data_IF_224453631420
#
_entry.id   IF_224453631420
#
_cell.length_a   1.000
_cell.length_b   1.000
_cell.length_c   1.000
_cell.angle_alpha   90.00
_cell.angle_beta   90.00
_cell.angle_gamma   90.00
#
_symmetry.space_group_name_H-M   'P 1'
#
loop_
_entity.id
_entity.type
_entity.pdbx_description
1 polymer ?
#
# COMPACT_ATOMS: atom_id res chain seq x y z
N UNK A 1 -1.97 46.97 -31.04
CA UNK A 1 -3.49 45.51 -30.72
C UNK A 1 -3.06 44.34 -30.10
N UNK A 2 -3.76 44.54 -29.05
CA UNK A 2 -3.39 43.06 -28.30
C UNK A 2 -3.17 42.14 -27.58
N UNK A 3 -3.28 42.68 -26.12
CA UNK A 3 -3.12 42.17 -24.70
C UNK A 3 -4.39 42.59 -24.14
N UNK A 4 -5.29 41.30 -23.69
CA UNK A 4 -5.96 41.32 -22.59
C UNK A 4 -6.16 39.84 -22.38
N UNK A 5 -5.18 39.08 -22.17
CA UNK A 5 -6.20 37.57 -21.77
C UNK A 5 -5.09 36.65 -20.51
N UNK A 6 -4.15 37.21 -19.92
CA UNK A 6 -3.21 36.68 -19.00
C UNK A 6 -3.64 37.01 -17.61
N UNK A 7 -4.69 38.35 -17.12
CA UNK A 7 -5.16 38.98 -15.87
C UNK A 7 -6.27 37.97 -14.96
N UNK A 8 -6.77 36.77 -16.12
CA UNK A 8 -8.12 36.26 -15.55
C UNK A 8 -7.94 34.88 -14.91
N UNK A 9 -6.50 34.80 -14.59
CA UNK A 9 -6.23 33.37 -14.01
C UNK A 9 -5.45 33.40 -12.21
N UNK A 10 -4.94 34.71 -12.90
CA UNK A 10 -4.08 35.27 -10.94
C UNK A 10 -5.44 35.51 -10.00
N UNK A 11 -6.55 35.02 -10.04
CA UNK A 11 -7.83 35.83 -9.10
C UNK A 11 -8.23 34.71 -8.27
N UNK A 12 -8.12 33.75 -8.92
CA UNK A 12 -9.10 32.78 -8.37
C UNK A 12 -8.63 31.77 -7.20
N UNK A 13 -6.84 32.13 -7.00
CA UNK A 13 -6.16 31.32 -6.04
C UNK A 13 -5.90 31.93 -4.92
N UNK A 14 -6.84 33.16 -4.50
CA UNK A 14 -7.18 34.32 -3.30
C UNK A 14 -8.26 33.77 -2.44
N UNK A 15 -9.33 32.67 -2.61
CA UNK A 15 -10.54 32.82 -1.92
C UNK A 15 -10.27 31.24 -0.59
N UNK A 16 -9.28 30.82 -0.67
CA UNK A 16 -8.92 29.50 0.47
C UNK A 16 -7.67 30.00 1.46
N UNK A 17 -8.07 30.62 2.51
CA UNK A 17 -7.62 31.46 3.57
C UNK A 17 -8.35 31.76 4.57
N UNK A 18 -8.34 31.44 5.81
CA UNK A 18 -9.32 31.19 7.35
C UNK A 18 -9.63 32.30 7.87
N UNK A 19 -9.40 33.74 7.22
CA UNK A 19 -10.02 34.80 7.75
C UNK A 19 -11.17 35.13 7.32
N UNK A 20 -12.76 34.23 6.50
CA UNK A 20 -13.57 34.88 6.32
C UNK A 20 -14.60 34.56 7.37
N UNK A 21 -13.98 33.47 8.27
CA UNK A 21 -15.24 32.71 9.83
C UNK A 21 -14.65 33.91 10.57
N UNK A 22 -13.42 34.41 11.05
CA UNK A 22 -12.95 35.07 12.26
C UNK A 22 -13.55 36.57 11.37
N UNK A 23 -13.65 36.82 10.42
CA UNK A 23 -14.27 38.51 10.51
C UNK A 23 -15.39 38.13 10.83
N UNK A 24 -16.55 37.25 10.16
CA UNK A 24 -17.93 36.76 10.77
C UNK A 24 -17.92 37.19 11.86
N UNK A 25 -17.52 36.37 12.93
CA UNK A 25 -17.29 36.40 14.50
C UNK A 25 -17.14 37.94 15.22
N UNK A 26 -16.16 38.40 14.41
CA UNK A 26 -16.21 39.98 14.92
C UNK A 26 -17.33 40.93 14.57
N UNK A 27 -18.00 40.58 13.37
CA UNK A 27 -19.01 41.44 12.96
C UNK A 27 -20.14 41.15 13.83
N UNK A 28 -20.65 39.52 13.92
CA UNK A 28 -21.30 39.31 15.12
C UNK A 28 -21.31 40.00 16.36
N UNK A 29 -20.16 40.18 16.94
CA UNK A 29 -20.10 41.05 18.11
C UNK A 29 -20.46 42.43 18.21
N UNK A 30 -20.45 42.96 16.73
CA UNK A 30 -20.59 44.60 16.61
C UNK A 30 -22.12 45.14 16.61
N UNK A 31 -23.00 43.89 16.66
CA UNK A 31 -24.27 44.56 16.73
C UNK A 31 -25.08 45.36 15.53
N UNK A 32 -24.62 45.73 14.60
CA UNK A 32 -25.08 46.75 13.39
C UNK A 32 -26.70 45.84 12.82
N UNK A 33 -27.49 46.08 12.28
CA UNK A 33 -28.53 45.82 11.47
C UNK A 33 -27.96 45.38 10.12
N UNK A 34 -26.97 46.04 9.49
CA UNK A 34 -26.69 45.79 8.21
C UNK A 34 -26.16 43.95 8.58
N UNK A 35 -26.08 43.24 9.57
CA UNK A 35 -25.75 41.74 9.32
C UNK A 35 -27.15 41.39 9.51
N UNK A 36 -28.23 41.68 9.58
CA UNK A 36 -29.72 40.78 9.72
C UNK A 36 -29.77 41.02 7.82
N UNK A 37 -29.97 42.12 7.00
CA UNK A 37 -30.15 42.03 5.66
C UNK A 37 -29.20 41.31 5.01
N UNK A 38 -28.24 41.10 5.01
CA UNK A 38 -27.07 40.08 4.13
C UNK A 38 -27.55 38.76 4.84
N UNK A 39 -27.73 38.18 6.17
CA UNK A 39 -28.71 36.81 6.26
C UNK A 39 -29.57 36.41 5.29
N UNK A 40 -30.77 37.14 5.16
CA UNK A 40 -32.13 36.70 4.28
C UNK A 40 -31.62 36.95 2.98
N UNK A 41 -30.33 37.52 2.49
CA UNK A 41 -29.89 36.87 1.02
C UNK A 41 -29.45 35.74 0.91
N UNK A 42 -29.46 35.24 1.66
CA UNK A 42 -28.58 33.56 1.30
C UNK A 42 -29.53 32.55 1.67
N UNK A 43 -30.67 32.71 1.91
CA UNK A 43 -31.95 31.60 2.14
C UNK A 43 -32.11 31.44 1.54
N UNK A 44 -32.53 29.95 0.58
CA UNK A 44 -32.73 29.71 -0.34
C UNK A 44 -34.56 29.94 -0.54
N UNK A 45 -34.86 30.42 -1.45
CA UNK A 45 -36.40 31.76 -1.70
C UNK A 45 -37.12 29.93 -2.05
N UNK A 46 -37.00 29.08 -2.86
CA UNK A 46 -37.52 27.88 -3.28
C UNK A 46 -36.93 26.35 -2.52
N UNK A 47 -38.05 25.90 -2.80
CA UNK A 47 -37.04 23.63 -2.12
C UNK A 47 -36.34 23.69 -3.45
N UNK A 48 -36.42 23.93 -4.35
CA UNK A 48 -35.08 23.74 -5.41
C UNK A 48 -33.48 24.32 -5.28
N UNK A 49 -34.03 25.37 -4.40
CA UNK A 49 -32.25 26.09 -3.99
C UNK A 49 -31.44 25.57 -2.86
N UNK A 50 -32.40 24.48 -1.90
CA UNK A 50 -31.82 23.83 -1.43
C UNK A 50 -30.82 22.76 -1.81
N UNK A 51 -28.83 22.66 -1.04
CA UNK A 51 -28.34 21.71 -1.20
C UNK A 51 -28.66 20.30 -1.57
N UNK A 52 -28.66 19.68 -2.70
CA UNK A 52 -29.38 17.79 -2.67
C UNK A 52 -29.39 17.32 -1.44
N UNK A 53 -28.38 17.26 -0.56
CA UNK A 53 -28.75 16.55 0.87
C UNK A 53 -29.93 17.22 1.89
N UNK A 54 -30.20 18.26 1.75
CA UNK A 54 -31.41 18.81 2.44
C UNK A 54 -32.96 18.58 1.61
N UNK A 55 -32.75 18.46 0.48
CA UNK A 55 -33.65 18.05 -0.68
C UNK A 55 -34.83 16.87 0.00
N UNK A 56 -35.95 17.10 0.35
CA UNK A 56 -36.56 16.14 0.26
C UNK A 56 -37.29 15.17 -0.82
N UNK A 57 -37.07 15.28 -1.88
CA UNK A 57 -37.90 15.04 -2.87
C UNK A 57 -36.41 14.49 -3.84
N UNK A 58 -35.19 14.24 -3.11
CA UNK A 58 -33.92 13.63 -3.95
C UNK A 58 -34.33 12.25 -2.61
N UNK A 59 -34.72 11.65 -1.57
CA UNK A 59 -34.86 10.61 -0.88
C UNK A 59 -34.64 9.53 -1.74
N UNK A 60 -35.13 9.58 -3.41
CA UNK A 60 -35.53 8.19 -4.11
C UNK A 60 -34.14 8.18 -4.96
N UNK A 61 -33.61 9.26 -5.24
CA UNK A 61 -31.96 8.80 -6.22
C UNK A 61 -30.97 8.51 -5.26
N UNK A 62 -30.56 7.39 -5.66
CA UNK A 62 -29.37 6.74 -5.09
C UNK A 62 -28.43 7.08 -5.80
N UNK A 63 -27.61 8.06 -4.74
CA UNK A 63 -26.69 9.22 -4.58
C UNK A 63 -25.74 9.01 -5.42
N UNK A 64 -26.17 10.38 -6.56
CA UNK A 64 -25.45 10.08 -8.02
C UNK A 64 -23.88 10.13 -7.69
N UNK A 65 -23.13 10.57 -6.87
CA UNK A 65 -21.64 10.09 -6.35
C UNK A 65 -21.81 8.77 -5.87
N UNK A 66 -22.44 7.87 -5.20
CA UNK A 66 -21.81 6.83 -5.77
C UNK A 66 -21.90 5.73 -6.60
N UNK A 67 -23.10 6.25 -6.99
CA UNK A 67 -23.21 5.41 -8.98
C UNK A 67 -21.94 5.95 -9.63
N UNK A 68 -21.41 7.00 -9.77
CA UNK A 68 -20.45 7.88 -10.54
C UNK A 68 -19.20 6.99 -10.20
N UNK A 69 -19.03 6.87 -9.19
CA UNK A 69 -17.88 6.41 -8.13
C UNK A 69 -17.65 4.90 -8.48
N UNK A 70 -18.51 4.10 -8.80
CA UNK A 70 -18.48 2.39 -9.22
C UNK A 70 -18.25 2.62 -10.23
N UNK A 71 -19.39 3.14 -11.37
CA UNK A 71 -18.74 3.24 -12.74
C UNK A 71 -17.36 3.77 -12.79
N UNK A 72 -16.80 4.58 -12.21
CA UNK A 72 -15.27 5.09 -12.56
C UNK A 72 -14.42 3.84 -12.14
N UNK A 73 -14.83 2.77 -11.01
CA UNK A 73 -14.39 1.34 -10.53
C UNK A 73 -14.49 0.43 -11.74
N UNK A 74 -15.99 0.25 -11.74
CA UNK A 74 -16.23 -1.28 -12.56
C UNK A 74 -15.03 -1.38 -13.70
N UNK A 75 -14.84 -0.78 -14.55
CA UNK A 75 -13.89 -1.00 -15.78
C UNK A 75 -12.62 -1.82 -15.30
N UNK A 76 -11.59 -0.70 -14.39
CA UNK A 76 -10.86 -1.54 -13.80
C UNK A 76 -10.86 -2.94 -12.58
N UNK A 77 -12.15 -3.15 -12.17
CA UNK A 77 -12.62 -4.44 -11.58
C UNK A 77 -12.46 -5.69 -12.19
N UNK A 78 -13.15 -5.32 -13.45
CA UNK A 78 -13.60 -5.95 -14.61
C UNK A 78 -12.02 -6.95 -14.93
N UNK A 79 -11.55 -5.76 -15.57
CA UNK A 79 -10.08 -6.26 -16.22
C UNK A 79 -9.37 -7.31 -14.76
N UNK A 80 -9.31 -6.76 -13.95
CA UNK A 80 -9.21 -7.54 -12.66
C UNK A 80 -9.48 -8.63 -12.49
N UNK A 81 -10.49 -9.17 -12.97
CA UNK A 81 -11.14 -10.41 -12.60
C UNK A 81 -11.09 -11.12 -13.92
N UNK A 82 -10.67 -10.37 -14.99
CA UNK A 82 -9.96 -11.32 -15.92
C UNK A 82 -9.31 -11.87 -16.07
N UNK A 83 -8.14 -11.19 -15.63
CA UNK A 83 -6.92 -11.31 -15.56
C UNK A 83 -7.21 -12.82 -14.44
N UNK A 84 -7.47 -12.41 -13.69
CA UNK A 84 -7.64 -13.51 -12.26
C UNK A 84 -8.26 -14.87 -12.79
N UNK A 85 -9.45 -14.31 -13.40
CA UNK A 85 -9.70 -16.15 -14.53
C UNK A 85 -8.47 -16.60 -14.86
N UNK A 86 -8.02 -15.61 -15.67
CA UNK A 86 -6.90 -16.71 -17.07
C UNK A 86 -6.01 -17.39 -15.87
N UNK A 87 -5.74 -16.65 -14.46
CA UNK A 87 -4.66 -17.16 -14.14
C UNK A 87 -5.09 -18.04 -13.32
N UNK A 88 -6.59 -18.22 -13.07
CA UNK A 88 -7.44 -19.50 -12.39
C UNK A 88 -7.46 -20.73 -13.61
N UNK A 89 -7.44 -20.08 -15.08
CA UNK A 89 -7.83 -21.61 -15.90
C UNK A 89 -6.08 -21.93 -16.40
N UNK A 90 -5.22 -20.76 -16.43
CA UNK A 90 -3.85 -21.19 -16.80
C UNK A 90 -2.90 -21.78 -15.50
N UNK A 91 -3.66 -22.42 -14.18
CA UNK A 91 -3.38 -23.12 -13.34
C UNK A 91 -3.29 -24.88 -13.75
N UNK A 92 -3.78 -24.84 -15.02
CA UNK A 92 -4.28 -26.30 -15.25
C UNK A 92 -2.82 -26.83 -16.36
N UNK A 93 -2.83 -26.00 -16.43
CA UNK A 93 -1.36 -25.82 -17.32
C UNK A 93 0.19 -25.80 -17.43
N UNK A 94 0.51 -25.29 -16.13
CA UNK A 94 1.16 -24.70 -15.45
C UNK A 94 1.59 -25.10 -14.18
N UNK A 95 2.09 -26.37 -13.96
CA UNK A 95 1.99 -27.43 -12.32
C UNK A 95 3.16 -26.33 -11.50
N UNK A 96 3.87 -25.70 -11.80
CA UNK A 96 4.65 -24.60 -11.09
C UNK A 96 4.10 -23.84 -10.07
N UNK A 97 2.97 -22.79 -10.82
CA UNK A 97 2.70 -21.70 -10.42
C UNK A 97 1.20 -21.74 -9.63
N UNK A 98 1.44 -21.10 -8.91
CA UNK A 98 -0.28 -20.77 -7.89
C UNK A 98 -0.96 -19.72 -8.69
N UNK A 99 -1.89 -19.76 -8.83
CA UNK A 99 -3.17 -18.92 -9.65
C UNK A 99 -2.36 -17.42 -9.15
N UNK A 100 -2.15 -17.09 -7.72
CA UNK A 100 -1.51 -15.80 -7.18
C UNK A 100 -0.58 -15.18 -8.25
N UNK A 101 0.49 -15.95 -8.49
CA UNK A 101 1.94 -15.59 -9.29
C UNK A 101 1.53 -15.78 -10.38
N UNK A 102 0.74 -16.75 -11.38
CA UNK A 102 0.25 -16.54 -12.52
C UNK A 102 -0.63 -15.04 -12.62
N UNK A 103 -1.68 -14.48 -11.69
CA UNK A 103 -1.78 -13.34 -11.84
C UNK A 103 -0.85 -12.39 -12.24
N UNK A 104 0.12 -11.81 -11.37
CA UNK A 104 0.93 -11.00 -11.47
C UNK A 104 1.41 -11.21 -12.65
N UNK A 105 2.17 -11.97 -13.35
CA UNK A 105 2.70 -12.31 -14.24
C UNK A 105 2.23 -11.41 -15.85
N UNK A 106 0.51 -12.12 -15.72
CA UNK A 106 -0.50 -12.30 -16.69
C UNK A 106 -0.61 -10.07 -16.67
N UNK A 107 -0.95 -9.66 -15.88
CA UNK A 107 -1.19 -8.36 -14.95
C UNK A 107 0.20 -7.83 -15.74
N UNK A 108 1.48 -8.13 -15.16
CA UNK A 108 2.74 -7.04 -15.73
C UNK A 108 2.70 -7.33 -17.39
N UNK A 109 2.94 -8.41 -17.80
CA UNK A 109 2.79 -9.02 -19.40
C UNK A 109 1.80 -8.07 -20.20
N UNK A 110 0.43 -8.29 -19.34
CA UNK A 110 -0.43 -7.46 -19.95
C UNK A 110 -0.28 -5.79 -20.19
N UNK A 111 0.10 -5.16 -18.79
CA UNK A 111 0.78 -3.74 -18.57
C UNK A 111 1.66 -3.50 -19.28
N UNK A 112 3.03 -4.02 -19.40
CA UNK A 112 3.97 -3.80 -20.64
C UNK A 112 3.74 -3.46 -22.04
N UNK A 113 2.83 -4.34 -22.39
CA UNK A 113 2.70 -4.96 -23.86
C UNK A 113 1.32 -4.43 -24.41
N UNK A 114 0.16 -3.68 -23.57
CA UNK A 114 -0.75 -3.39 -24.39
C UNK A 114 -1.19 -2.22 -23.88
N UNK A 115 -0.43 -2.01 -22.46
CA UNK A 115 -0.63 -0.85 -21.35
C UNK A 115 -1.79 -0.78 -21.04
N UNK A 116 -2.13 0.21 -19.63
CA UNK A 116 -3.17 0.13 -19.21
C UNK A 116 -4.39 1.07 -19.58
N UNK A 117 -5.83 0.93 -19.94
CA UNK A 117 -6.21 1.93 -20.05
C UNK A 117 -6.84 2.95 -18.89
N UNK A 118 -6.90 4.29 -19.65
CA UNK A 118 -7.05 5.40 -18.58
C UNK A 118 -8.31 5.00 -17.55
N UNK A 119 -9.38 4.75 -17.88
CA UNK A 119 -10.37 4.21 -17.60
C UNK A 119 -10.73 3.13 -16.59
N UNK A 120 -9.48 2.91 -16.89
CA UNK A 120 -9.48 1.03 -15.65
C UNK A 120 -8.67 1.33 -14.17
N UNK A 121 -7.40 2.97 -14.71
CA UNK A 121 -6.47 2.82 -13.28
C UNK A 121 -7.31 3.58 -12.08
N UNK A 122 -8.68 3.70 -11.56
CA UNK A 122 -9.36 3.78 -10.97
C UNK A 122 -10.06 2.41 -9.78
N UNK A 123 -10.34 1.68 -10.99
CA UNK A 123 -10.36 0.35 -10.53
C UNK A 123 -9.64 -0.79 -9.83
N UNK A 124 -8.00 -0.47 -10.94
CA UNK A 124 -7.05 -1.53 -10.29
C UNK A 124 -6.19 -0.77 -9.19
N UNK A 125 -6.15 0.49 -8.96
CA UNK A 125 -6.09 0.98 -7.63
C UNK A 125 -6.63 0.89 -5.76
N UNK A 126 -8.08 0.53 -6.41
CA UNK A 126 -8.78 0.27 -5.99
C UNK A 126 -8.69 -1.33 -5.34
N UNK A 127 -8.26 -2.25 -6.32
CA UNK A 127 -8.20 -3.64 -6.06
C UNK A 127 -6.88 -3.85 -5.31
N UNK A 128 -5.58 -2.82 -5.96
CA UNK A 128 -4.57 -2.89 -4.98
C UNK A 128 -4.61 -2.25 -3.78
N UNK A 129 -5.09 -1.32 -3.39
CA UNK A 129 -4.82 -0.68 -2.27
C UNK A 129 -6.52 -1.24 -1.12
N UNK A 130 -7.27 -1.26 -1.20
CA UNK A 130 -8.39 -1.49 -0.81
C UNK A 130 -8.66 -2.73 -0.85
N UNK A 131 -9.14 -3.57 -1.54
CA UNK A 131 -9.56 -5.24 -1.94
C UNK A 131 -8.52 -6.30 -1.09
N UNK A 132 -7.17 -6.01 -1.64
CA UNK A 132 -6.17 -7.11 -1.01
C UNK A 132 -6.05 -6.27 1.09
N UNK A 133 -6.06 -4.86 1.00
CA UNK A 133 -6.09 -4.89 2.49
C UNK A 133 -7.27 -5.68 3.32
N UNK A 134 -8.57 -5.60 2.70
CA UNK A 134 -9.79 -6.97 3.04
C UNK A 134 -9.33 -7.95 2.52
N UNK A 135 -8.88 -8.64 2.30
CA UNK A 135 -8.36 -9.98 1.64
C UNK A 135 -7.34 -10.59 3.07
N UNK A 136 -6.67 -9.16 2.99
CA UNK A 136 -5.72 -9.93 4.36
C UNK A 136 -6.28 -10.14 5.79
N UNK A 137 -7.44 -9.07 5.94
CA UNK A 137 -7.98 -8.85 7.17
C UNK A 137 -8.57 -10.10 7.21
N UNK A 138 -9.37 -11.23 6.01
CA UNK A 138 -9.99 -12.24 6.13
C UNK A 138 -8.92 -13.45 6.25
N UNK A 139 -7.82 -13.07 5.77
CA UNK A 139 -6.72 -13.91 6.18
C UNK A 139 -6.53 -14.37 7.94
N UNK A 140 -7.07 -13.48 8.66
CA UNK A 140 -6.85 -13.59 9.93
C UNK A 140 -7.96 -14.95 10.55
N UNK A 141 -9.20 -15.12 9.62
CA UNK A 141 -10.11 -16.38 9.87
C UNK A 141 -8.74 -17.49 9.80
N UNK A 142 -8.41 -17.45 8.68
CA UNK A 142 -7.77 -19.16 8.58
C UNK A 142 -6.38 -19.17 9.83
N UNK A 143 -5.68 -17.84 10.67
CA UNK A 143 -5.30 -18.33 11.42
C UNK A 143 -5.46 -17.95 13.13
N UNK A 144 -4.70 -18.54 13.69
CA UNK A 144 -4.47 -18.36 15.47
C UNK A 144 -3.78 -18.03 16.03
N UNK A 145 -4.25 -17.25 17.48
CA UNK A 145 -3.54 -16.73 18.01
C UNK A 145 -2.07 -17.55 18.36
N UNK A 146 -2.04 -19.27 18.67
CA UNK A 146 -0.77 -19.68 19.00
C UNK A 146 -0.15 -19.97 17.48
N UNK A 147 -0.92 -20.31 15.97
CA UNK A 147 0.45 -19.86 15.03
C UNK A 147 0.83 -18.97 14.92
N UNK A 148 0.50 -17.71 15.24
CA UNK A 148 0.88 -16.02 15.47
C UNK A 148 1.53 -15.88 16.38
N UNK A 149 1.91 -16.39 17.36
CA UNK A 149 2.92 -16.70 18.47
C UNK A 149 3.64 -17.62 18.51
N UNK A 150 3.40 -18.51 17.06
CA UNK A 150 4.82 -19.86 16.75
C UNK A 150 5.93 -18.76 16.45
N UNK A 151 5.54 -18.06 15.68
CA UNK A 151 6.62 -17.38 15.03
C UNK A 151 7.83 -16.65 15.93
N UNK A 152 7.33 -16.75 17.44
CA UNK A 152 8.27 -16.29 18.97
C UNK A 152 8.59 -15.28 18.68
N UNK A 153 9.82 -15.28 20.17
CA UNK A 153 11.00 -13.83 19.96
C UNK A 153 11.90 -13.88 19.32
N UNK A 154 12.42 -14.91 18.91
CA UNK A 154 13.47 -14.98 17.56
C UNK A 154 12.98 -14.87 16.29
N UNK A 155 11.86 -14.85 16.15
CA UNK A 155 11.23 -14.75 14.43
C UNK A 155 10.74 -12.91 14.46
N UNK A 156 10.74 -12.65 15.38
CA UNK A 156 10.16 -11.34 15.42
C UNK A 156 11.64 -10.51 15.71
N UNK A 157 12.60 -10.75 16.14
CA UNK A 157 14.26 -10.28 16.48
C UNK A 157 14.65 -10.27 15.09
N UNK A 158 14.42 -11.65 14.26
CA UNK A 158 14.79 -11.58 12.99
C UNK A 158 14.24 -10.50 12.14
N UNK A 159 13.16 -10.07 12.00
CA UNK A 159 12.31 -8.98 11.59
C UNK A 159 12.83 -7.62 11.76
N UNK A 160 13.05 -7.46 13.23
CA UNK A 160 13.63 -6.14 13.44
C UNK A 160 15.50 -6.32 12.97
N UNK A 161 15.96 -7.08 13.41
CA UNK A 161 17.34 -6.66 13.17
C UNK A 161 17.03 -6.53 11.43
N UNK A 162 16.63 -7.39 10.62
CA UNK A 162 16.67 -7.33 9.40
C UNK A 162 16.64 -6.11 8.52
N UNK A 163 15.62 -5.46 9.50
CA UNK A 163 14.63 -4.30 9.06
C UNK A 163 15.88 -3.21 9.21
N UNK A 164 16.69 -3.20 10.23
CA UNK A 164 17.04 -2.22 10.83
C UNK A 164 18.58 -2.18 10.35
N UNK A 165 18.98 -3.41 9.85
CA UNK A 165 20.32 -3.61 9.54
C UNK A 165 20.22 -3.27 7.58
N UNK A 166 19.11 -3.94 7.11
CA UNK A 166 18.80 -3.19 5.85
C UNK A 166 18.83 -1.94 5.47
N UNK A 167 18.04 -0.72 6.26
CA UNK A 167 18.04 0.33 6.56
C UNK A 167 19.03 1.27 6.24
N UNK A 168 20.16 0.60 7.26
CA UNK A 168 21.49 1.62 7.96
C UNK A 168 22.04 0.91 6.31
N UNK A 169 22.15 -0.14 5.94
CA UNK A 169 22.80 -0.88 4.79
C UNK A 169 22.61 0.48 3.66
N UNK A 170 21.25 0.26 3.40
CA UNK A 170 20.99 0.74 2.05
C UNK A 170 20.98 2.49 1.69
N UNK A 171 20.66 2.85 3.59
CA UNK A 171 20.77 4.59 3.32
C UNK A 171 22.73 4.71 3.28
N UNK A 172 23.10 4.15 4.06
CA UNK A 172 24.67 4.21 4.10
C UNK A 172 25.78 3.86 2.24
N UNK A 173 24.93 2.72 1.89
CA UNK A 173 25.67 2.59 0.39
C UNK A 173 24.98 3.67 -0.76
N UNK A 174 24.07 4.26 -0.13
CA UNK A 174 23.30 5.26 -1.37
C UNK A 174 24.19 6.33 -1.31
N UNK A 175 24.82 6.77 -0.08
CA UNK A 175 25.85 8.05 -0.04
C UNK A 175 27.43 7.17 -0.60
N UNK A 176 27.20 6.63 0.18
CA UNK A 176 28.84 5.91 -0.90
C UNK A 176 28.79 6.04 -3.03
N UNK A 177 27.74 5.61 -3.09
CA UNK A 177 27.72 5.58 -4.49
C UNK A 177 26.45 6.97 -5.11
N UNK A 178 26.51 7.45 -4.61
CA UNK A 178 26.31 9.21 -4.67
C UNK A 178 24.78 9.25 -5.24
N UNK A 179 23.92 8.93 -4.53
CA UNK A 179 22.72 8.64 -4.89
C UNK A 179 22.12 9.66 -3.79
N UNK A 180 20.81 10.29 -4.46
CA UNK A 180 20.39 11.46 -3.12
C UNK A 180 19.70 10.79 -2.03
N UNK A 181 19.93 11.99 -1.49
CA UNK A 181 19.94 12.09 0.16
C UNK A 181 18.17 10.85 0.57
N UNK A 182 17.30 11.74 -0.18
CA UNK A 182 15.86 11.67 0.00
C UNK A 182 15.51 10.13 -0.43
N UNK A 183 16.07 9.80 -1.80
CA UNK A 183 15.37 8.71 -2.62
C UNK A 183 16.41 7.60 -2.41
N UNK A 184 17.61 7.70 -1.46
CA UNK A 184 17.83 6.42 -0.75
C UNK A 184 16.88 6.05 0.47
N UNK A 185 17.01 6.82 1.24
CA UNK A 185 15.91 7.01 2.70
C UNK A 185 14.30 6.15 1.89
N UNK A 186 13.70 6.71 1.11
CA UNK A 186 12.94 5.52 0.17
C UNK A 186 13.08 4.52 0.26
N UNK A 187 13.88 4.32 -0.96
CA UNK A 187 14.21 2.89 -1.34
C UNK A 187 14.72 2.69 -0.47
N UNK A 188 15.63 3.03 1.04
CA UNK A 188 15.99 1.73 2.21
C UNK A 188 14.16 1.57 3.31
N UNK A 189 13.59 2.77 3.50
CA UNK A 189 12.29 2.40 3.89
C UNK A 189 11.43 1.34 2.97
N UNK A 190 11.08 1.57 1.96
CA UNK A 190 10.38 0.71 0.86
C UNK A 190 11.37 -0.94 1.24
N UNK A 191 12.52 -0.93 1.32
CA UNK A 191 13.23 -2.12 0.83
C UNK A 191 12.88 -2.70 1.95
N UNK A 192 12.91 -2.23 3.38
CA UNK A 192 13.26 -2.72 5.31
C UNK A 192 11.93 -3.10 5.82
N UNK A 193 10.89 -2.23 5.24
CA UNK A 193 9.53 -2.28 5.62
C UNK A 193 8.77 -3.16 5.01
N UNK A 194 7.52 -2.16 4.14
CA UNK A 194 6.50 -2.68 3.74
C UNK A 194 5.95 -2.29 1.98
N UNK A 195 7.24 -2.20 1.31
CA UNK A 195 7.50 -1.29 0.25
C UNK A 195 6.49 0.16 -0.07
N UNK A 196 5.79 0.13 -1.14
CA UNK A 196 5.04 1.67 -1.11
C UNK A 196 4.78 2.34 -0.11
N UNK A 197 3.85 1.52 0.76
CA UNK A 197 3.03 1.95 1.77
C UNK A 197 4.22 3.12 2.72
N UNK A 198 5.65 2.21 3.36
CA UNK A 198 6.69 2.63 3.54
C UNK A 198 7.09 4.08 2.85
N UNK A 199 7.44 3.65 1.72
CA UNK A 199 7.65 5.06 1.05
C UNK A 199 6.95 6.26 0.81
N UNK A 200 5.46 6.54 1.10
CA UNK A 200 4.71 7.00 1.19
C UNK A 200 4.50 7.93 2.44
N UNK A 201 4.96 6.71 3.54
CA UNK A 201 4.75 7.29 5.07
C UNK A 201 6.14 7.76 5.47
N UNK A 202 7.12 7.23 4.95
CA UNK A 202 8.58 8.01 4.80
C UNK A 202 8.46 9.50 4.14
N UNK A 203 8.06 9.24 2.87
CA UNK A 203 8.02 10.74 1.97
C UNK A 203 7.48 11.83 3.07
N UNK A 204 6.34 11.62 4.19
CA UNK A 204 5.83 12.51 5.21
C UNK A 204 6.90 13.33 5.59
N UNK A 205 7.96 12.81 5.55
CA UNK A 205 9.11 13.34 6.71
C UNK A 205 10.32 13.94 5.71
N UNK A 206 10.60 13.19 4.57
CA UNK A 206 11.56 13.16 3.68
C UNK A 206 11.51 14.41 2.94
N UNK A 207 10.46 14.62 2.33
CA UNK A 207 9.48 15.98 1.49
C UNK A 207 10.26 15.71 0.42
N UNK A 208 10.46 13.96 -0.65
CA UNK A 208 10.96 14.03 -1.44
C UNK A 208 10.04 14.58 -2.82
N UNK A 209 11.25 14.41 -3.33
CA UNK A 209 9.99 14.78 -5.02
C UNK A 209 8.98 13.99 -5.47
N UNK A 210 7.89 14.26 -5.71
CA UNK A 210 6.88 13.20 -6.55
C UNK A 210 7.49 12.21 -7.35
N UNK A 211 8.59 12.11 -8.08
CA UNK A 211 8.97 11.28 -9.04
C UNK A 211 10.24 10.41 -8.58
N UNK A 212 10.87 11.15 -7.27
CA UNK A 212 11.38 9.81 -6.46
C UNK A 212 11.12 9.22 -5.50
N UNK A 213 9.74 9.63 -5.33
CA UNK A 213 8.10 8.56 -5.07
C UNK A 213 7.84 7.66 -5.74
N UNK A 214 8.00 7.73 -6.88
CA UNK A 214 7.46 6.95 -7.84
C UNK A 214 8.47 5.97 -8.57
N UNK A 215 9.59 6.49 -8.56
CA UNK A 215 10.68 5.33 -8.80
C UNK A 215 11.23 4.73 -7.81
N UNK A 216 11.06 5.03 -6.70
CA UNK A 216 11.08 3.96 -5.56
C UNK A 216 10.09 3.17 -5.27
N UNK A 217 8.72 3.27 -5.44
CA UNK A 217 7.60 2.36 -5.69
C UNK A 217 8.20 1.24 -6.77
N UNK A 218 8.70 1.93 -8.15
CA UNK A 218 8.71 1.13 -9.06
C UNK A 218 9.72 -0.15 -9.26
N UNK A 219 11.25 0.78 -8.55
CA UNK A 219 12.34 -0.24 -7.70
C UNK A 219 11.70 -1.06 -7.03
N UNK A 220 10.75 -0.81 -6.03
CA UNK A 220 10.24 -2.27 -4.73
C UNK A 220 9.83 -3.06 -5.53
N UNK A 221 8.61 -2.47 -6.46
CA UNK A 221 7.52 -3.57 -6.75
C UNK A 221 8.51 -4.34 -8.20
N UNK A 222 9.40 -4.34 -8.61
CA UNK A 222 10.06 -4.88 -9.31
C UNK A 222 10.97 -5.75 -8.63
N UNK A 223 11.68 -5.73 -7.92
CA UNK A 223 13.04 -6.22 -7.09
C UNK A 223 11.76 -7.46 -6.02
N UNK A 224 11.01 -7.34 -5.18
CA UNK A 224 9.82 -7.73 -4.69
C UNK A 224 9.10 -8.84 -5.83
N UNK A 225 8.86 -8.21 -7.13
CA UNK A 225 8.19 -9.32 -7.70
C UNK A 225 9.39 -10.67 -8.24
N UNK A 226 10.82 -10.23 -8.57
CA UNK A 226 11.24 -10.72 -8.75
C UNK A 226 12.05 -11.86 -7.51
N UNK A 227 11.65 -10.93 -5.96
CA UNK A 227 11.53 -12.35 -5.01
C UNK A 227 10.91 -13.26 -4.51
N UNK A 228 9.49 -12.84 -5.26
CA UNK A 228 7.93 -13.60 -5.02
C UNK A 228 8.26 -14.71 -6.14
N UNK A 229 8.55 -14.15 -7.32
CA UNK A 229 9.15 -15.46 -8.21
C UNK A 229 10.39 -16.41 -7.59
N UNK A 230 10.53 -15.88 -8.00
CA UNK A 230 12.60 -16.35 -7.08
C UNK A 230 12.41 -17.28 -6.03
N UNK A 231 12.02 -16.97 -4.60
CA UNK A 231 12.04 -17.52 -3.94
C UNK A 231 11.61 -18.82 -3.11
N UNK A 232 10.56 -19.27 -3.80
CA UNK A 232 10.04 -20.35 -4.18
C UNK A 232 10.75 -21.36 -4.67
N UNK A 233 11.43 -21.53 -5.59
CA UNK A 233 12.51 -21.69 -6.89
C UNK A 233 13.49 -22.26 -5.66
N UNK A 234 14.15 -21.25 -4.95
CA UNK A 234 15.64 -21.04 -4.15
C UNK A 234 15.01 -22.18 -3.23
N UNK A 235 14.37 -22.36 -2.55
CA UNK A 235 13.57 -22.74 -1.18
C UNK A 235 14.56 -24.00 -1.23
N UNK A 236 13.86 -24.83 -1.99
CA UNK A 236 14.51 -26.61 -2.15
C UNK A 236 15.98 -26.53 -2.04
N UNK A 237 16.92 -25.88 -2.81
CA UNK A 237 18.36 -25.05 -3.11
C UNK A 237 19.08 -25.09 -1.85
N UNK A 238 18.26 -23.96 -0.84
CA UNK A 238 18.91 -23.72 0.51
C UNK A 238 17.92 -24.70 1.60
N UNK A 239 17.78 -26.19 1.14
CA UNK A 239 16.94 -26.96 1.98
C UNK A 239 16.13 -26.13 3.25
N UNK A 240 15.56 -25.08 3.06
CA UNK A 240 14.76 -24.54 3.81
C UNK A 240 13.20 -25.30 4.31
N UNK A 241 12.68 -25.49 5.20
CA UNK A 241 11.41 -26.20 5.42
C UNK A 241 10.22 -24.93 5.59
N UNK A 242 9.21 -25.25 5.66
CA UNK A 242 7.64 -24.20 5.09
C UNK A 242 7.73 -22.91 5.82
N UNK A 243 8.27 -23.46 7.36
CA UNK A 243 8.52 -22.72 8.87
C UNK A 243 9.53 -21.48 8.01
N UNK A 244 10.88 -21.87 7.70
CA UNK A 244 12.44 -21.22 7.72
C UNK A 244 11.73 -20.37 6.41
N UNK A 245 11.32 -21.06 5.27
CA UNK A 245 10.77 -20.64 4.06
C UNK A 245 10.06 -19.22 4.32
N UNK A 246 8.92 -20.06 5.01
CA UNK A 246 7.90 -18.36 5.58
C UNK A 246 8.70 -17.24 6.07
N UNK A 247 9.58 -17.60 7.04
CA UNK A 247 10.10 -16.21 8.41
C UNK A 247 11.18 -15.80 6.77
N UNK A 248 11.63 -16.42 6.04
CA UNK A 248 12.83 -15.85 5.32
C UNK A 248 11.59 -14.77 4.34
N UNK A 249 11.04 -15.50 3.26
CA UNK A 249 10.29 -14.87 2.49
C UNK A 249 9.47 -13.33 3.38
N UNK A 250 8.92 -13.94 4.30
CA UNK A 250 8.14 -12.69 5.60
C UNK A 250 9.64 -11.20 5.86
N UNK A 251 10.38 -11.96 6.21
CA UNK A 251 11.07 -11.37 6.35
C UNK A 251 12.45 -10.21 4.91
N UNK A 252 12.12 -10.99 4.08
CA UNK A 252 12.70 -9.96 2.98
C UNK A 252 11.99 -9.32 1.79
N UNK A 253 11.18 -10.36 1.25
CA UNK A 253 10.36 -9.85 -0.19
C UNK A 253 9.29 -8.79 0.18
N UNK A 254 9.35 -8.10 -0.37
CA UNK A 254 9.03 -6.22 -0.42
C UNK A 254 7.45 -5.74 0.28
N UNK A 255 6.73 -6.31 -0.58
CA UNK A 255 4.99 -5.95 -0.64
C UNK A 255 4.75 -7.19 0.22
N UNK A 256 3.58 -6.72 0.66
CA UNK A 256 2.62 -8.03 1.41
C UNK A 256 1.95 -8.92 0.44
N UNK A 257 1.18 -8.40 -0.68
CA UNK A 257 0.84 -9.02 -1.92
C UNK A 257 2.29 -10.14 -2.02
N UNK A 258 3.00 -9.84 -2.14
CA UNK A 258 3.85 -10.66 -3.13
C UNK A 258 4.35 -11.86 -1.68
N UNK A 259 5.01 -11.24 -0.38
CA UNK A 259 5.16 -12.32 0.54
C UNK A 259 3.72 -13.24 0.40
N UNK A 260 2.22 -13.28 0.52
CA UNK A 260 1.45 -13.64 0.53
C UNK A 260 1.30 -14.95 -0.88
N UNK A 261 1.75 -14.15 -1.91
CA UNK A 261 2.26 -14.92 -3.16
C UNK A 261 3.06 -16.19 -3.33
N UNK A 262 4.14 -15.74 -2.53
CA UNK A 262 5.49 -16.65 -2.47
C UNK A 262 5.44 -17.28 -1.52
N UNK A 263 4.39 -17.43 -0.44
CA UNK A 263 4.53 -17.63 0.71
C UNK A 263 3.37 -19.12 0.51
N UNK A 264 2.66 -18.88 0.04
CA UNK A 264 1.69 -19.96 0.06
C UNK A 264 1.81 -20.79 -1.47
N UNK A 265 2.65 -20.46 -2.55
CA UNK A 265 3.11 -21.23 -3.45
C UNK A 265 4.04 -22.54 -2.58
N UNK A 266 4.67 -22.32 -1.74
CA UNK A 266 5.54 -23.09 -1.01
C UNK A 266 4.71 -23.84 -0.08
N UNK A 267 3.54 -23.92 0.22
CA UNK A 267 2.90 -24.46 1.38
C UNK A 267 1.53 -23.41 2.10
N UNK A 268 0.96 -24.39 2.86
CA UNK A 268 0.14 -23.16 3.92
C UNK A 268 0.95 -22.79 4.70
N UNK A 269 1.53 -23.69 5.32
CA UNK A 269 2.27 -23.02 6.69
C UNK A 269 3.20 -22.00 6.37
N UNK A 270 3.92 -22.15 5.43
CA UNK A 270 4.72 -21.09 4.76
C UNK A 270 3.94 -19.98 4.64
N UNK A 271 2.52 -19.96 3.45
CA UNK A 271 2.16 -18.91 3.72
C UNK A 271 1.50 -17.70 4.65
N UNK A 272 1.02 -18.73 5.66
CA UNK A 272 0.87 -18.51 7.31
C UNK A 272 1.53 -18.11 7.94
N UNK A 273 2.71 -18.67 8.22
CA UNK A 273 4.30 -17.83 8.98
C UNK A 273 4.59 -16.68 7.85
N UNK A 274 4.86 -16.46 6.39
CA UNK A 274 5.44 -15.35 5.93
C UNK A 274 4.32 -13.97 6.20
N UNK A 275 2.65 -14.56 6.17
CA UNK A 275 2.16 -13.50 6.36
C UNK A 275 2.37 -12.89 7.59
N UNK A 276 2.44 -13.40 8.81
CA UNK A 276 2.41 -13.24 10.19
C UNK A 276 4.02 -12.37 10.06
N UNK A 277 4.97 -12.90 9.72
CA UNK A 277 6.56 -12.24 9.73
C UNK A 277 6.04 -11.34 9.43
N UNK A 278 5.85 -10.46 8.07
CA UNK A 278 5.39 -9.48 7.23
C UNK A 278 4.28 -8.38 7.89
N UNK A 279 3.65 -8.76 8.33
CA UNK A 279 2.61 -7.97 9.28
C UNK A 279 3.36 -7.43 10.39
N UNK A 280 4.42 -8.29 11.46
CA UNK A 280 5.03 -8.06 12.22
C UNK A 280 6.25 -6.86 11.37
N UNK A 281 6.62 -6.97 10.14
CA UNK A 281 7.65 -5.53 10.06
C UNK A 281 7.01 -4.44 9.90
N UNK A 282 5.48 -4.84 8.78
CA UNK A 282 4.73 -3.71 8.99
C UNK A 282 4.45 -2.77 10.09
N UNK A 283 3.98 -3.54 11.17
CA UNK A 283 3.21 -2.66 12.63
C UNK A 283 4.58 -2.32 12.72
N UNK A 284 6.35 -2.41 12.97
CA UNK A 284 7.40 -1.69 12.76
C UNK A 284 7.44 -0.37 12.40
N UNK A 285 6.80 -0.24 11.17
CA UNK A 285 6.22 1.00 10.38
C UNK A 285 6.00 2.17 11.06
N UNK A 286 5.34 2.49 12.12
CA UNK A 286 4.88 3.46 12.78
C UNK A 286 6.23 4.12 13.87
N UNK A 287 6.83 3.19 14.50
CA UNK A 287 8.19 3.56 15.57
C UNK A 287 9.27 4.25 14.19
N UNK A 288 9.00 3.39 13.17
CA UNK A 288 10.38 3.68 12.24
C UNK A 288 10.17 5.15 12.22
N UNK A 289 9.07 5.69 11.53
CA UNK A 289 8.07 6.79 11.07
C UNK A 289 8.70 8.04 12.12
N UNK A 290 8.38 7.64 13.36
CA UNK A 290 8.46 8.37 14.31
C UNK A 290 10.26 8.44 14.73
N UNK A 291 10.87 7.59 14.67
CA UNK A 291 12.58 7.47 14.80
C UNK A 291 13.05 8.30 13.78
N UNK A 292 12.46 8.29 12.35
CA UNK A 292 13.13 9.55 11.24
C UNK A 292 12.95 11.02 11.33
N UNK A 293 11.28 10.96 12.24
CA UNK A 293 10.52 12.44 12.26
C UNK A 293 11.80 12.84 13.68
N UNK A 294 12.06 12.09 14.78
CA UNK A 294 12.88 12.81 15.89
C UNK A 294 14.11 12.58 14.95
N UNK A 295 15.05 12.25 14.08
CA UNK A 295 15.99 12.51 13.89
C UNK A 295 16.01 13.53 12.31
N UNK A 296 15.01 13.98 12.22
CA UNK A 296 14.89 15.02 11.31
C UNK A 296 14.70 16.09 11.92
N UNK A 297 13.86 16.14 12.95
CA UNK A 297 13.81 17.79 13.60
C UNK A 297 14.97 17.92 14.59
N UNK A 298 16.35 17.60 14.75
CA UNK A 298 17.59 17.74 14.96
C UNK A 298 18.61 18.59 14.17
N UNK A 299 17.76 18.21 13.10
CA UNK A 299 18.40 18.90 12.19
C UNK A 299 17.86 20.11 11.53
N UNK A 300 16.16 20.62 11.65
CA UNK A 300 15.71 21.88 11.31
C UNK A 300 14.22 21.93 12.56
N UNK A 301 13.95 23.12 12.80
CA UNK A 301 13.23 23.56 13.57
C UNK A 301 11.68 23.32 13.04
N UNK A 302 11.84 23.03 11.79
CA UNK A 302 10.26 23.51 11.08
C UNK A 302 9.49 22.01 10.67
N UNK A 303 9.88 21.00 11.39
CA UNK A 303 9.65 19.66 10.75
C UNK A 303 8.16 19.57 11.65
N UNK A 304 6.70 19.32 10.76
CA UNK A 304 5.41 19.58 11.12
C UNK A 304 4.87 18.24 11.38
N UNK A 305 4.75 18.27 12.58
CA UNK A 305 4.11 17.07 13.58
C UNK A 305 3.33 16.10 12.97
N UNK A 306 3.26 15.80 11.30
CA UNK A 306 2.23 14.83 10.99
C UNK A 306 2.30 13.36 11.70
N UNK A 307 1.16 13.08 12.09
CA UNK A 307 1.44 11.51 12.66
C UNK A 307 1.37 10.50 11.52
N UNK A 308 2.18 9.32 12.06
CA UNK A 308 2.88 8.46 10.90
C UNK A 308 1.20 7.46 10.54
N UNK A 309 0.60 7.16 9.50
CA UNK A 309 -0.51 6.57 8.93
C UNK A 309 -0.19 5.23 9.80
N UNK A 310 -1.25 4.83 10.61
CA UNK A 310 -1.42 3.79 11.57
C UNK A 310 -1.89 2.56 10.50
N UNK A 311 -1.34 1.32 9.88
CA UNK A 311 -1.50 0.35 9.49
C UNK A 311 -3.16 -0.16 10.06
N UNK A 312 -4.20 -0.07 9.91
CA UNK A 312 -5.06 -0.15 10.46
C UNK A 312 -5.96 -1.65 10.21
N UNK A 313 -5.45 -2.15 8.99
CA UNK A 313 -5.60 -3.30 8.29
C UNK A 313 -5.25 -4.00 9.51
N UNK A 314 -3.92 -4.14 9.83
CA UNK A 314 -2.85 -4.93 10.95
C UNK A 314 -3.83 -5.45 11.71
N UNK A 315 -4.33 -3.76 12.77
CA UNK A 315 -5.02 -4.13 13.87
C UNK A 315 -6.41 -4.73 13.62
N UNK A 316 -7.50 -4.71 12.52
CA UNK A 316 -8.24 -5.46 12.25
C UNK A 316 -8.23 -7.10 12.06
N UNK A 317 -7.08 -7.13 11.32
CA UNK A 317 -5.88 -8.80 11.18
C UNK A 317 -6.30 -9.38 12.53
N UNK A 318 -5.47 -8.56 13.43
CA UNK A 318 -4.81 -9.26 14.47
C UNK A 318 -6.21 -9.95 15.59
N UNK A 319 -7.61 -8.22 15.24
CA UNK A 319 -9.00 -8.59 15.90
C UNK A 319 -9.51 -10.06 15.52
N UNK A 320 -9.20 -10.41 13.79
CA UNK A 320 -10.40 -11.43 13.21
C UNK A 320 -9.19 -12.70 13.44
N UNK A 321 -7.72 -12.68 13.53
CA UNK A 321 -6.95 -13.63 14.48
C UNK A 321 -7.83 -14.30 16.16
N UNK A 322 -8.08 -13.20 16.76
CA UNK A 322 -8.55 -13.11 18.02
C UNK A 322 -9.92 -13.87 18.55
N UNK A 323 -10.79 -13.08 17.04
CA UNK A 323 -12.05 -13.58 17.06
C UNK A 323 -12.00 -15.30 16.80
N UNK A 324 -11.02 -15.61 15.96
CA UNK A 324 -11.02 -17.18 15.37
C UNK A 324 -10.56 -17.90 16.28
N UNK A 325 -9.63 -17.59 17.92
CA UNK A 325 -9.09 -18.30 18.14
C UNK A 325 -10.34 -18.41 19.59
N UNK A 326 -11.23 -17.34 19.51
CA UNK A 326 -11.69 -17.46 20.98
C UNK A 326 -13.37 -17.73 20.89
N UNK A 327 -13.66 -17.56 19.41
CA UNK A 327 -14.64 -18.21 19.09
C UNK A 327 -15.03 -19.08 18.23
N UNK A 328 -15.47 -20.46 18.29
CA UNK A 328 -15.93 -21.57 17.47
C UNK A 328 -16.81 -21.44 15.92
N UNK A 329 -16.23 -20.96 15.14
CA UNK A 329 -16.73 -20.49 13.92
C UNK A 329 -17.25 -21.89 12.83
N UNK A 330 -18.40 -21.59 12.58
CA UNK A 330 -18.73 -23.13 11.87
C UNK A 330 -17.75 -23.02 10.71
N UNK A 331 -17.43 -24.50 10.07
CA UNK A 331 -16.40 -24.71 9.15
C UNK A 331 -17.31 -24.12 7.55
N UNK A 332 -18.70 -23.84 7.44
CA UNK A 332 -19.21 -23.17 5.99
C UNK A 332 -18.27 -21.86 6.32
N UNK A 333 -18.61 -20.92 7.31
CA UNK A 333 -18.30 -19.60 7.67
C UNK A 333 -16.38 -19.77 7.20
N UNK A 334 -15.64 -20.94 7.73
CA UNK A 334 -14.35 -20.69 7.28
C UNK A 334 -13.98 -21.04 5.98
N UNK A 335 -14.56 -21.95 5.17
CA UNK A 335 -14.78 -22.41 3.92
C UNK A 335 -14.67 -21.34 3.02
N UNK A 336 -16.16 -20.34 2.93
CA UNK A 336 -16.26 -19.29 1.94
C UNK A 336 -15.24 -18.04 2.52
N UNK A 337 -14.58 -17.91 3.70
CA UNK A 337 -14.08 -16.81 4.23
C UNK A 337 -12.69 -17.12 3.17
N UNK A 338 -11.99 -18.84 3.24
CA UNK A 338 -10.78 -18.54 2.96
C UNK A 338 -11.20 -18.77 1.46
N UNK A 339 -12.49 -19.52 0.54
CA UNK A 339 -12.55 -18.80 -0.49
C UNK A 339 -12.22 -17.51 -1.12
N UNK A 340 -13.05 -16.57 -0.57
CA UNK A 340 -13.28 -15.52 -1.05
C UNK A 340 -11.72 -14.45 -0.47
N UNK A 341 -11.04 -14.71 0.57
CA UNK A 341 -9.50 -14.57 0.60
C UNK A 341 -8.59 -14.84 -0.53
N UNK A 342 -8.54 -16.13 -1.08
CA UNK A 342 -7.80 -16.16 -2.01
C UNK A 342 -8.42 -15.75 -3.20
N UNK A 343 -9.75 -15.56 -3.30
CA UNK A 343 -9.85 -14.81 -4.69
C UNK A 343 -9.48 -13.42 -4.69
N UNK A 344 -9.89 -12.71 -3.60
CA UNK A 344 -9.55 -11.29 -3.18
C UNK A 344 -7.75 -11.27 -3.40
N UNK A 345 -7.34 -11.94 -2.80
CA UNK A 345 -5.82 -11.77 -2.68
C UNK A 345 -5.63 -11.95 -4.33
N UNK A 346 -6.31 -12.78 -5.11
CA UNK A 346 -5.25 -12.93 -6.31
C UNK A 346 -5.85 -11.68 -7.04
N UNK A 347 -6.93 -10.47 -6.97
CA UNK A 347 -7.38 -9.89 -7.85
C UNK A 347 -6.34 -8.87 -7.17
N UNK A 348 -5.90 -8.72 -5.99
CA UNK A 348 -4.98 -7.64 -5.69
C UNK A 348 -3.57 -7.99 -6.28
N UNK A 349 -3.19 -9.15 -6.75
CA UNK A 349 -2.13 -9.28 -7.03
C UNK A 349 -2.11 -9.32 -8.58
N UNK A 350 -3.21 -9.37 -9.05
CA UNK A 350 -3.29 -8.85 -11.02
C UNK A 350 -2.94 -7.59 -11.22
N UNK A 351 -4.00 -6.66 -9.86
CA UNK A 351 -4.12 -5.01 -9.82
C UNK A 351 -2.36 -5.10 -9.38
N UNK A 352 -1.57 -5.27 -9.01
CA UNK A 352 -0.18 -5.05 -8.58
C UNK A 352 0.51 -5.67 -10.01
N UNK A 353 0.97 -6.09 -10.41
CA UNK A 353 1.04 -6.50 -11.93
C UNK A 353 0.79 -5.52 -12.88
N UNK A 354 -0.81 -5.07 -12.95
CA UNK A 354 -0.93 -4.18 -13.74
C UNK A 354 -0.42 -2.74 -13.68
N UNK A 355 -0.01 -2.60 -12.21
CA UNK A 355 0.47 -1.52 -12.13
C UNK A 355 2.58 -1.15 -12.24
N UNK A 356 3.00 -2.36 -12.60
CA UNK A 356 4.37 -2.85 -12.49
C UNK A 356 4.71 -2.13 -14.25
N UNK A 357 5.26 -0.75 -13.80
CA UNK A 357 5.70 -0.56 -15.07
C UNK A 357 7.18 -0.23 -14.88
N UNK A 358 7.80 -1.28 -16.11
CA UNK A 358 9.20 -0.96 -15.89
C UNK A 358 9.84 0.25 -16.90
N UNK A 359 8.77 1.16 -17.26
CA UNK A 359 9.77 2.56 -18.15
C UNK A 359 10.14 3.53 -16.91
N UNK A 360 9.53 3.42 -15.85
CA UNK A 360 9.50 4.33 -15.00
C UNK A 360 11.17 4.17 -13.83
N UNK A 361 11.65 2.68 -14.66
CA UNK A 361 13.04 2.59 -13.64
C UNK A 361 13.88 3.52 -14.66
N UNK A 362 14.01 3.45 -16.10
CA UNK A 362 14.53 4.67 -17.15
C UNK A 362 14.92 5.89 -16.77
N UNK A 363 14.06 6.65 -16.10
CA UNK A 363 13.91 8.14 -15.51
C UNK A 363 15.10 8.55 -15.13
N UNK A 364 15.59 7.79 -14.12
CA UNK A 364 16.77 8.55 -12.82
C UNK A 364 18.24 7.30 -13.14
N UNK A 365 18.52 6.87 -14.13
CA UNK A 365 19.73 6.16 -14.28
C UNK A 365 19.96 5.09 -13.32
N UNK A 366 21.01 4.60 -14.01
CA UNK A 366 21.50 3.45 -13.10
C UNK A 366 21.86 3.42 -11.73
N UNK A 367 22.22 4.47 -10.84
CA UNK A 367 22.87 4.09 -9.84
C UNK A 367 21.46 3.69 -8.58
N UNK A 368 20.47 4.87 -8.58
CA UNK A 368 19.12 4.56 -7.25
C UNK A 368 18.83 2.60 -7.73
N UNK A 369 18.88 2.43 -9.16
CA UNK A 369 18.37 1.16 -9.36
C UNK A 369 19.93 0.02 -8.79
N UNK A 370 21.13 0.36 -8.94
CA UNK A 370 21.86 -0.70 -8.29
C UNK A 370 21.93 -0.51 -6.40
N UNK A 371 21.45 0.97 -6.24
CA UNK A 371 21.15 0.93 -4.63
C UNK A 371 20.05 0.12 -4.32
N UNK A 372 18.78 -0.13 -5.19
CA UNK A 372 17.84 -0.62 -4.74
C UNK A 372 17.83 -2.41 -5.09
N UNK A 373 18.98 -2.84 -6.25
CA UNK A 373 19.15 -4.20 -5.88
C UNK A 373 20.70 -4.68 -5.27
N UNK A 374 20.79 -4.05 -4.85
CA UNK A 374 21.95 -4.53 -3.94
C UNK A 374 21.06 -4.30 -2.27
N UNK A 375 20.29 -3.25 -2.27
CA UNK A 375 19.42 -3.74 -0.93
C UNK A 375 18.68 -5.00 -1.37
N UNK A 376 18.02 -5.38 -2.20
CA UNK A 376 17.18 -6.14 -2.22
C UNK A 376 18.14 -7.37 -2.00
N UNK A 377 19.68 -7.73 -2.57
CA UNK A 377 20.30 -8.82 -2.23
C UNK A 377 20.96 -9.15 -1.00
N UNK A 378 21.14 -7.29 -0.26
CA UNK A 378 21.56 -7.62 1.02
C UNK A 378 20.87 -8.53 2.39
N UNK A 379 19.03 -7.35 1.84
CA UNK A 379 18.00 -8.07 2.35
C UNK A 379 17.41 -9.19 2.87
N UNK A 380 17.48 -10.54 1.38
CA UNK A 380 17.46 -11.84 1.09
C UNK A 380 18.60 -12.50 1.70
N UNK A 381 20.03 -12.15 1.48
CA UNK A 381 21.25 -13.06 1.65
C UNK A 381 21.11 -12.72 3.90
N UNK A 382 21.05 -11.38 4.12
CA UNK A 382 20.96 -11.23 5.30
C UNK A 382 19.70 -12.20 6.04
N UNK A 383 18.68 -11.56 6.01
CA UNK A 383 17.54 -12.54 6.43
C UNK A 383 17.70 -14.15 6.07
N UNK A 384 17.86 -14.67 5.39
CA UNK A 384 18.36 -16.33 4.89
C UNK A 384 19.41 -16.78 5.85
N UNK A 385 20.65 -15.89 6.49
CA UNK A 385 21.65 -16.55 7.10
C UNK A 385 20.65 -16.53 8.46
N UNK A 386 19.86 -15.33 9.12
CA UNK A 386 19.44 -15.06 10.42
C UNK A 386 18.20 -16.25 10.89
N UNK A 387 18.03 -16.56 9.05
CA UNK A 387 16.78 -17.78 9.64
C UNK A 387 17.13 -19.31 10.05
N UNK A 388 18.38 -19.33 9.95
CA UNK A 388 19.12 -20.69 9.76
C UNK A 388 19.73 -20.71 11.03
N UNK A 389 19.56 -19.73 11.82
CA UNK A 389 20.14 -19.63 13.45
C UNK A 389 18.79 -20.02 14.13
N UNK A 390 17.48 -20.19 13.43
CA UNK A 390 16.51 -20.09 14.57
C UNK A 390 15.33 -21.41 14.13
#
# INVERSE_FOLDING_TARGET
AGQPARQSFAKIDRYNSNNSFERLVREWHSGTERAWRIRLSFLPTTANDLPDYLNPTAAGRRHPALAAISAGIMPGLVLVAMITSVAYSARGFSGLFSPMILAVVVGMIFSNMLGVPAHAKAGIAFSQKRLLRFAIVLLGFQLTLGQVAGIGLGGVGIVAATLGATFLFTVTLGRLIGVDRKLAQLIAAGTSICGASAIVATNIVTDARDEDVTYAVAAITLFGTIAMLGFPLLAPVFGLDQHAFGLWAGASIHEVAQVIGAGFQNGTLAGETATVAKLTRVAMLAPMVIALGLMARRGSSDASGAKPPMPWFVAAFVAVVALNSLVAIPAQIHSATALATQIMLTMGLAAMGLQADISELRSRGLRPLMLAFSAFLFIAGFSLVLVRFV
#
